data_IF_781553486543
#
_entry.id   IF_781553486543
#
_cell.length_a   1.000
_cell.length_b   1.000
_cell.length_c   1.000
_cell.angle_alpha   90.00
_cell.angle_beta   90.00
_cell.angle_gamma   90.00
#
_symmetry.space_group_name_H-M   'P 1'
#
loop_
_entity.id
_entity.type
_entity.pdbx_description
1 polymer ?
#
# COMPACT_ATOMS: atom_id res chain seq x y z
N UNK A 1 18.14 -20.69 -14.26
CA UNK A 1 17.10 -20.72 -14.82
C UNK A 1 16.39 -19.01 -14.88
N UNK A 2 16.18 -18.46 -16.05
CA UNK A 2 15.86 -17.46 -16.05
C UNK A 2 14.08 -17.51 -16.24
N UNK A 3 13.40 -18.58 -15.82
CA UNK A 3 11.91 -18.40 -15.89
C UNK A 3 12.13 -18.31 -14.29
N UNK A 4 12.71 -18.79 -13.18
CA UNK A 4 12.57 -18.51 -11.97
C UNK A 4 13.12 -17.60 -11.44
N UNK A 5 13.92 -16.71 -12.07
CA UNK A 5 14.44 -14.86 -11.49
C UNK A 5 13.02 -14.27 -12.21
N UNK A 6 12.83 -14.58 -13.71
CA UNK A 6 11.51 -13.45 -14.31
C UNK A 6 10.57 -13.73 -12.97
N UNK A 7 9.91 -14.74 -12.37
CA UNK A 7 9.05 -14.93 -11.68
C UNK A 7 9.56 -14.28 -10.20
N UNK A 8 10.55 -14.76 -10.01
CA UNK A 8 10.96 -13.61 -8.38
C UNK A 8 10.72 -11.90 -8.42
N UNK A 9 11.19 -11.11 -9.98
CA UNK A 9 10.94 -10.45 -9.81
C UNK A 9 9.46 -9.76 -9.80
N UNK A 10 8.58 -10.47 -10.80
CA UNK A 10 7.12 -10.37 -10.34
C UNK A 10 6.72 -10.36 -9.37
N UNK A 11 7.29 -11.18 -8.47
CA UNK A 11 6.33 -11.49 -6.74
C UNK A 11 6.76 -10.24 -6.40
N UNK A 12 8.01 -10.36 -6.08
CA UNK A 12 8.48 -8.70 -4.94
C UNK A 12 8.18 -7.29 -5.84
N UNK A 13 7.73 -7.52 -6.74
CA UNK A 13 7.54 -5.74 -7.55
C UNK A 13 6.23 -6.02 -7.29
N UNK A 14 5.30 -6.83 -7.47
CA UNK A 14 3.91 -7.29 -7.17
C UNK A 14 3.55 -6.59 -5.44
N UNK A 15 4.30 -7.37 -4.89
CA UNK A 15 4.67 -7.31 -2.87
C UNK A 15 4.80 -5.88 -2.56
N UNK A 16 5.91 -5.09 -3.34
CA UNK A 16 6.29 -4.21 -3.05
C UNK A 16 4.92 -3.11 -3.44
N UNK A 17 4.49 -2.81 -4.71
CA UNK A 17 3.38 -2.17 -5.02
C UNK A 17 2.34 -2.33 -4.24
N UNK A 18 1.75 -3.63 -3.73
CA UNK A 18 0.64 -4.08 -2.84
C UNK A 18 0.69 -3.61 -1.38
N UNK A 19 2.04 -3.40 -1.02
CA UNK A 19 2.38 -2.89 0.52
C UNK A 19 2.04 -1.36 0.52
N UNK A 20 2.97 -0.88 -0.60
CA UNK A 20 3.22 0.35 -0.84
C UNK A 20 1.23 1.23 -0.82
N UNK A 21 0.49 0.71 -1.31
CA UNK A 21 -0.59 0.93 -1.90
C UNK A 21 -2.08 0.93 -0.33
N UNK A 22 -1.22 -0.54 0.11
CA UNK A 22 -2.12 -0.78 1.77
C UNK A 22 -1.32 0.64 2.40
N UNK A 23 -0.11 1.07 2.92
CA UNK A 23 -0.11 2.24 3.35
C UNK A 23 -0.36 3.53 3.27
N UNK A 24 -0.48 3.69 1.96
CA UNK A 24 -1.14 4.75 1.68
C UNK A 24 -2.43 5.08 2.28
N UNK A 25 -3.28 3.70 1.88
CA UNK A 25 -4.71 4.01 1.79
C UNK A 25 -4.73 3.54 3.42
N UNK A 26 -4.14 3.15 4.18
CA UNK A 26 -4.33 3.52 5.41
C UNK A 26 -4.08 4.52 6.16
N UNK A 27 -2.96 5.66 5.71
CA UNK A 27 -2.57 6.96 6.24
C UNK A 27 -3.41 7.71 5.65
N UNK A 28 -4.13 7.64 4.28
CA UNK A 28 -5.65 8.35 3.97
C UNK A 28 -6.87 7.59 4.66
N UNK A 29 -6.39 7.19 5.20
CA UNK A 29 -8.38 6.37 6.50
C UNK A 29 -8.21 7.00 7.36
N UNK A 30 -6.76 7.07 8.13
CA UNK A 30 -6.46 8.03 9.31
C UNK A 30 -6.73 9.20 9.33
N UNK A 31 -5.72 10.35 8.05
CA UNK A 31 -6.25 11.26 7.70
C UNK A 31 -7.80 11.80 7.80
N UNK A 32 -8.28 11.02 7.39
CA UNK A 32 -9.72 11.62 7.15
C UNK A 32 -9.99 11.27 7.98
N UNK A 33 -10.81 10.35 8.71
CA UNK A 33 -11.05 10.23 9.79
C UNK A 33 -11.08 10.81 11.23
N UNK A 34 -9.85 11.59 11.41
CA UNK A 34 -9.10 12.90 11.99
C UNK A 34 -9.43 13.95 11.88
N UNK A 35 -9.67 13.98 10.46
CA UNK A 35 -9.77 15.55 10.16
C UNK A 35 -11.55 15.54 10.35
N UNK A 36 -11.97 14.93 9.94
CA UNK A 36 -13.76 14.70 10.57
C UNK A 36 -14.10 14.65 11.35
N UNK A 37 -13.28 13.72 12.96
CA UNK A 37 -13.98 13.98 14.12
C UNK A 37 -13.62 16.11 14.17
N UNK A 38 -12.18 15.82 14.04
CA UNK A 38 -11.58 17.17 14.45
C UNK A 38 -13.20 18.50 14.02
N UNK A 39 -13.10 18.76 12.76
CA UNK A 39 -14.31 19.20 12.29
C UNK A 39 -15.38 19.04 12.56
N UNK A 40 -15.77 17.95 12.75
CA UNK A 40 -17.12 17.77 13.42
C UNK A 40 -17.39 18.31 15.07
N UNK A 41 -16.36 18.00 15.83
CA UNK A 41 -16.20 18.52 16.84
C UNK A 41 -16.02 19.89 17.07
#
# INVERSE_FOLDING_TARGET
PALVQATAVVVITCLIVGVYLYALDSIFSKLAGWLITKQAG
#
